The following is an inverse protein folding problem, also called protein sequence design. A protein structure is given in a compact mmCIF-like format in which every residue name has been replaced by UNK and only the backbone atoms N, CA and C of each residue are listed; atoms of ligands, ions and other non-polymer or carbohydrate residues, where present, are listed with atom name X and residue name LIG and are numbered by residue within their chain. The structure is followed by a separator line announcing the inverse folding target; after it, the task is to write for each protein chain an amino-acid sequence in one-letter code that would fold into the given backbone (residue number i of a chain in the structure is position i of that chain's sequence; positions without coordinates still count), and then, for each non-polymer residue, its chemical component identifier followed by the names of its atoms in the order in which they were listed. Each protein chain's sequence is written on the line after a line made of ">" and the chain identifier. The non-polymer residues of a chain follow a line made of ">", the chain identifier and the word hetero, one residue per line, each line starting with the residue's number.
data_IF_553247355322
#
_entry.id   IF_553247355322
#
_cell.length_a   1.000
_cell.length_b   1.000
_cell.length_c   1.000
_cell.angle_alpha   90.00
_cell.angle_beta   90.00
_cell.angle_gamma   90.00
#
_symmetry.space_group_name_H-M   'P 1'
#
loop_
_entity.id
_entity.type
_entity.pdbx_description
1 polymer ?
#
# COMPACT_ATOMS: atom_id res chain seq x y z
N UNK A 1 -8.16 39.39 -38.77
CA UNK A 1 -8.77 38.89 -38.16
C UNK A 1 -8.13 37.66 -37.38
N UNK A 2 -7.34 37.87 -36.12
CA UNK A 2 -6.06 37.78 -35.66
C UNK A 2 -5.85 36.33 -34.25
N UNK A 3 -4.91 35.69 -34.76
CA UNK A 3 -4.64 34.54 -33.70
C UNK A 3 -4.74 34.85 -32.28
N UNK A 4 -4.72 36.39 -32.28
CA UNK A 4 -5.09 36.31 -30.50
C UNK A 4 -5.97 36.34 -29.87
N UNK A 5 -7.21 36.04 -30.95
CA UNK A 5 -8.64 36.20 -30.72
C UNK A 5 -8.56 34.30 -30.42
N UNK A 6 -8.14 33.31 -30.86
CA UNK A 6 -7.78 31.98 -30.75
C UNK A 6 -7.91 31.64 -29.74
N UNK A 7 -6.06 32.43 -28.61
CA UNK A 7 -5.69 32.23 -27.69
C UNK A 7 -6.56 32.34 -26.29
N UNK A 8 -7.44 33.89 -26.66
CA UNK A 8 -8.60 33.96 -25.59
C UNK A 8 -9.65 33.43 -25.28
N UNK A 9 -9.97 32.55 -26.71
CA UNK A 9 -10.91 31.41 -26.58
C UNK A 9 -10.98 30.18 -25.91
N UNK A 10 -9.68 29.57 -26.41
CA UNK A 10 -9.38 28.59 -25.91
C UNK A 10 -8.63 28.59 -23.95
N UNK A 11 -8.34 29.59 -23.28
CA UNK A 11 -8.24 29.94 -22.28
C UNK A 11 -9.56 30.24 -21.48
N UNK A 12 -10.50 30.76 -22.20
CA UNK A 12 -12.07 30.94 -20.94
C UNK A 12 -12.87 29.71 -21.22
N UNK A 13 -12.57 28.66 -22.46
CA UNK A 13 -12.86 27.12 -22.70
C UNK A 13 -12.24 26.47 -21.31
N UNK A 14 -10.95 26.55 -21.06
CA UNK A 14 -10.36 26.04 -20.12
C UNK A 14 -10.67 26.91 -18.50
N UNK A 15 -10.81 27.40 -18.37
CA UNK A 15 -11.33 28.03 -17.24
C UNK A 15 -12.22 28.37 -16.95
N UNK A 16 -13.27 28.03 -17.84
CA UNK A 16 -14.86 27.26 -17.98
C UNK A 16 -15.06 26.35 -17.43
N UNK A 17 -14.34 25.13 -17.93
CA UNK A 17 -14.46 23.91 -17.07
C UNK A 17 -13.61 23.63 -15.72
N UNK A 18 -12.87 24.23 -15.87
CA UNK A 18 -12.32 24.32 -14.15
C UNK A 18 -13.30 24.61 -13.48
N UNK A 19 -13.97 26.22 -13.57
CA UNK A 19 -15.18 26.25 -12.70
C UNK A 19 -16.22 25.49 -12.38
N UNK A 20 -16.36 24.79 -13.49
CA UNK A 20 -17.61 24.18 -13.46
C UNK A 20 -17.19 22.75 -12.68
N UNK A 21 -15.96 21.95 -12.96
CA UNK A 21 -15.48 21.09 -12.06
C UNK A 21 -15.86 21.44 -10.32
N UNK A 22 -15.14 22.63 -10.30
CA UNK A 22 -15.21 23.65 -8.62
C UNK A 22 -16.91 23.54 -8.13
N UNK A 23 -17.29 23.91 -9.54
CA UNK A 23 -18.76 23.88 -8.95
C UNK A 23 -19.69 22.59 -8.61
N UNK A 24 -19.50 21.61 -8.87
CA UNK A 24 -20.03 20.35 -8.93
C UNK A 24 -19.14 19.32 -7.95
N UNK A 25 -18.12 19.90 -7.49
CA UNK A 25 -17.77 19.38 -6.12
C UNK A 25 -17.83 19.94 -4.96
N UNK A 26 -17.99 21.58 -5.14
CA UNK A 26 -18.28 22.41 -4.28
C UNK A 26 -20.24 21.73 -3.86
N UNK A 27 -20.95 22.04 -4.70
CA UNK A 27 -22.09 21.62 -4.18
C UNK A 27 -22.74 19.87 -3.76
N UNK A 28 -21.60 19.44 -4.36
CA UNK A 28 -21.59 17.63 -3.68
C UNK A 28 -21.01 17.40 -2.30
N UNK A 29 -20.26 18.53 -2.06
CA UNK A 29 -19.37 18.59 -0.37
C UNK A 29 -20.48 19.11 0.22
N UNK A 30 -21.07 20.38 -0.52
CA UNK A 30 -22.13 20.81 0.84
C UNK A 30 -23.55 20.29 1.27
N UNK A 31 -23.68 19.50 0.25
CA UNK A 31 -24.84 18.26 0.53
C UNK A 31 -24.67 17.42 1.80
N UNK A 32 -23.50 17.31 1.85
CA UNK A 32 -22.60 16.11 2.83
C UNK A 32 -22.07 16.85 3.92
N UNK A 33 -22.05 18.28 4.04
CA UNK A 33 -21.44 19.19 5.10
C UNK A 33 -22.43 19.01 6.28
N UNK A 34 -21.90 18.26 7.52
CA UNK A 34 -22.82 18.82 8.52
C UNK A 34 -22.83 20.03 8.92
N UNK A 35 -24.18 20.42 9.10
CA UNK A 35 -24.75 21.98 9.59
C UNK A 35 -23.72 22.56 10.64
N UNK A 36 -23.66 21.67 11.92
CA UNK A 36 -22.93 21.70 13.36
C UNK A 36 -20.97 22.71 12.87
N UNK A 37 -20.93 23.70 13.43
CA UNK A 37 -19.27 23.88 13.35
C UNK A 37 -17.99 22.90 14.00
N UNK A 38 -19.12 22.57 14.86
CA UNK A 38 -17.76 21.23 14.98
C UNK A 38 -17.49 19.89 14.50
N UNK A 39 -18.92 19.43 13.75
CA UNK A 39 -18.68 18.36 12.76
C UNK A 39 -17.77 18.61 11.71
N UNK A 40 -18.61 20.13 11.26
CA UNK A 40 -17.63 20.76 10.07
C UNK A 40 -15.96 20.74 10.44
N UNK A 41 -15.88 21.43 11.48
CA UNK A 41 -14.33 21.81 11.38
C UNK A 41 -13.30 20.01 11.80
N UNK A 42 -14.49 19.35 12.17
CA UNK A 42 -13.71 17.91 12.12
C UNK A 42 -13.71 17.05 11.13
N UNK A 43 -14.31 17.50 10.35
CA UNK A 43 -14.25 16.52 8.94
C UNK A 43 -13.08 17.70 7.90
N UNK A 44 -12.95 18.84 8.07
CA UNK A 44 -12.03 19.87 7.21
C UNK A 44 -10.95 19.10 7.74
N UNK A 45 -10.26 18.66 8.76
CA UNK A 45 -9.06 18.11 9.64
C UNK A 45 -9.05 16.77 9.20
N UNK A 46 -10.12 16.19 9.58
CA UNK A 46 -9.37 14.64 9.33
C UNK A 46 -9.45 14.12 8.08
N UNK A 47 -10.20 14.71 6.77
CA UNK A 47 -10.14 14.01 5.70
C UNK A 47 -9.05 14.18 5.27
N UNK A 48 -8.52 15.49 4.86
CA UNK A 48 -6.74 15.82 4.04
C UNK A 48 -5.74 15.17 4.56
N UNK A 49 -6.19 14.47 5.56
CA UNK A 49 -4.64 13.51 6.77
C UNK A 49 -5.28 12.33 6.24
N UNK A 50 -6.35 12.09 6.40
CA UNK A 50 -7.17 10.29 5.88
C UNK A 50 -6.67 10.35 4.14
N UNK A 51 -6.52 10.97 3.56
CA UNK A 51 -6.85 11.43 2.38
C UNK A 51 -4.89 10.86 1.85
N UNK A 52 -3.91 11.90 2.81
CA UNK A 52 -2.52 11.60 2.46
C UNK A 52 -2.36 10.12 3.11
N UNK A 53 -2.67 9.71 4.27
CA UNK A 53 -2.43 8.11 4.71
C UNK A 53 -2.66 7.56 3.60
N UNK A 54 -3.93 7.27 2.96
CA UNK A 54 -4.41 6.59 1.77
C UNK A 54 -3.35 6.77 0.87
N UNK A 55 -2.94 7.94 0.14
CA UNK A 55 -1.91 8.19 -0.89
C UNK A 55 -0.66 7.52 -0.62
N UNK A 56 -0.17 7.79 0.61
CA UNK A 56 1.06 7.06 1.53
C UNK A 56 1.23 5.88 1.44
N UNK A 57 0.03 4.94 1.90
CA UNK A 57 0.14 4.35 2.32
C UNK A 57 0.05 3.07 0.21
N UNK A 58 -0.62 3.71 -0.10
CA UNK A 58 -0.62 3.23 -1.48
C UNK A 58 0.89 3.57 -2.26
N UNK A 59 1.58 4.44 -2.52
CA UNK A 59 2.42 4.93 -2.88
C UNK A 59 3.67 3.78 -2.63
N UNK A 60 3.65 3.66 -1.00
CA UNK A 60 4.69 2.88 -0.06
C UNK A 60 4.16 1.41 -0.92
N UNK A 61 3.20 1.36 -1.35
CA UNK A 61 2.85 -0.21 -1.42
C UNK A 61 2.88 -0.67 -2.37
N UNK A 62 2.20 -0.41 -3.51
CA UNK A 62 2.97 -0.16 -4.59
C UNK A 62 4.79 -0.34 -4.80
N UNK A 63 5.60 0.55 -4.79
CA UNK A 63 6.99 1.09 -4.43
C UNK A 63 7.61 -0.35 -4.10
N UNK A 64 7.27 -0.29 -2.14
CA UNK A 64 7.90 -1.35 -1.71
C UNK A 64 7.90 -2.71 -1.86
N UNK A 65 6.60 -3.24 -2.70
CA UNK A 65 6.08 -4.66 -2.97
C UNK A 65 7.27 -4.77 -4.19
N UNK A 66 7.08 -3.87 -5.39
CA UNK A 66 7.56 -3.92 -6.46
C UNK A 66 9.22 -4.36 -6.41
N UNK A 67 9.90 -3.27 -5.15
CA UNK A 67 11.29 -3.24 -5.60
C UNK A 67 11.62 -4.81 -4.36
N UNK A 68 11.36 -5.08 -3.16
CA UNK A 68 11.19 -5.86 -2.71
C UNK A 68 11.38 -7.76 -3.39
N UNK A 69 10.34 -7.36 -3.60
CA UNK A 69 10.07 -8.77 -4.24
C UNK A 69 10.65 -9.03 -5.86
N UNK A 70 10.94 -7.74 -6.47
CA UNK A 70 12.01 -8.05 -7.47
C UNK A 70 13.58 -8.21 -6.86
N UNK A 71 13.91 -7.73 -5.88
CA UNK A 71 15.08 -8.42 -5.31
C UNK A 71 15.06 -9.80 -4.73
N UNK A 72 14.17 -10.05 -4.23
CA UNK A 72 13.86 -11.02 -3.34
C UNK A 72 13.86 -12.66 -4.33
N UNK A 73 13.17 -12.05 -5.90
CA UNK A 73 12.98 -12.92 -6.53
C UNK A 73 14.25 -13.33 -7.66
N UNK A 74 14.99 -11.73 -7.97
CA UNK A 74 16.50 -12.15 -8.61
C UNK A 74 17.47 -13.45 -7.44
N UNK A 75 17.55 -12.64 -6.07
CA UNK A 75 18.62 -13.38 -5.38
C UNK A 75 18.17 -15.23 -5.42
N UNK A 76 16.89 -15.43 -5.30
CA UNK A 76 16.36 -17.03 -5.24
C UNK A 76 16.65 -17.63 -6.67
N UNK A 77 16.85 -16.87 -7.87
CA UNK A 77 16.98 -16.79 -9.24
C UNK A 77 18.44 -16.97 -9.27
N UNK A 78 19.08 -16.17 -8.86
CA UNK A 78 20.51 -16.17 -9.47
C UNK A 78 21.01 -17.46 -8.05
N UNK A 79 20.77 -17.97 -6.84
CA UNK A 79 20.96 -19.08 -6.30
C UNK A 79 20.68 -20.29 -7.09
N UNK A 80 19.05 -20.56 -7.58
CA UNK A 80 19.01 -21.46 -8.45
C UNK A 80 20.32 -21.47 -9.26
N UNK A 81 19.83 -20.52 -10.06
CA UNK A 81 21.44 -20.23 -11.55
C UNK A 81 22.41 -21.45 -11.15
N UNK A 82 23.16 -20.17 -10.02
CA UNK A 82 24.05 -21.09 -9.48
C UNK A 82 24.18 -22.66 -9.28
N UNK A 83 23.28 -22.98 -8.46
CA UNK A 83 22.79 -24.22 -8.31
C UNK A 83 23.22 -25.38 -9.90
N UNK A 84 22.20 -24.66 -10.62
CA UNK A 84 22.16 -25.11 -11.82
C UNK A 84 23.67 -25.37 -12.85
N UNK A 85 24.42 -24.12 -13.09
CA UNK A 85 25.50 -24.13 -13.39
C UNK A 85 26.66 -25.31 -12.68
N UNK A 86 26.60 -25.01 -11.40
CA UNK A 86 27.59 -26.37 -10.63
C UNK A 86 26.69 -28.08 -10.59
N UNK A 87 25.83 -28.08 -11.06
CA UNK A 87 25.48 -29.39 -11.79
C UNK A 87 25.74 -29.98 -13.02
N UNK A 88 25.80 -28.92 -14.02
CA UNK A 88 26.02 -28.94 -15.37
C UNK A 88 28.04 -29.24 -15.02
N UNK A 89 28.14 -28.04 -14.51
CA UNK A 89 29.97 -28.15 -14.33
C UNK A 89 30.75 -29.30 -13.82
N UNK A 90 30.16 -29.65 -12.83
CA UNK A 90 31.28 -30.84 -12.11
C UNK A 90 29.88 -32.05 -12.14
N UNK A 91 31.10 -33.49 -11.67
CA UNK A 91 30.50 -34.88 -11.69
C UNK A 91 30.02 -34.89 -10.04
N UNK A 92 28.35 -35.25 -10.40
CA UNK A 92 27.53 -35.23 -9.41
C UNK A 92 27.86 -36.36 -8.53
N UNK A 93 27.52 -36.67 -7.40
CA UNK A 93 27.62 -38.21 -6.64
C UNK A 93 26.03 -38.73 -6.57
N UNK A 94 25.75 -39.91 -6.70
CA UNK A 94 25.12 -40.13 -6.99
C UNK A 94 23.43 -40.31 -6.97
N UNK A 95 23.37 -39.60 -5.05
CA UNK A 95 22.20 -39.16 -4.74
C UNK A 95 22.21 -37.59 -4.88
N UNK A 96 23.24 -36.60 -5.52
CA UNK A 96 23.43 -35.15 -5.82
C UNK A 96 23.44 -34.88 -4.21
N UNK A 97 23.84 -35.42 -2.97
CA UNK A 97 24.00 -35.06 -1.69
C UNK A 97 24.48 -33.88 -1.24
N UNK A 98 25.64 -33.88 -1.71
CA UNK A 98 26.58 -32.39 -1.42
C UNK A 98 25.79 -31.44 -2.49
N UNK A 99 24.90 -31.28 -3.54
CA UNK A 99 24.38 -30.05 -4.05
C UNK A 99 22.97 -29.68 -3.01
N UNK A 100 22.47 -31.11 -3.00
CA UNK A 100 21.21 -30.97 -1.57
C UNK A 100 21.80 -30.57 -0.32
N UNK A 101 22.50 -30.49 -0.18
CA UNK A 101 23.71 -30.21 1.10
C UNK A 101 23.59 -28.38 1.01
N UNK A 102 24.20 -28.25 0.08
CA UNK A 102 24.42 -26.88 0.05
C UNK A 102 23.40 -25.73 -0.22
N UNK A 103 22.51 -26.46 -1.06
CA UNK A 103 21.00 -26.12 -1.10
C UNK A 103 20.41 -25.50 0.32
N UNK A 104 20.33 -26.75 0.89
CA UNK A 104 19.13 -26.35 2.12
C UNK A 104 20.83 -25.78 3.32
N UNK A 105 21.88 -25.78 3.28
CA UNK A 105 22.50 -25.26 4.60
C UNK A 105 22.82 -23.50 4.10
N UNK A 106 22.72 -23.73 3.14
CA UNK A 106 23.45 -22.27 2.36
C UNK A 106 22.78 -21.22 1.73
N UNK A 107 21.61 -21.68 0.91
CA UNK A 107 20.73 -21.42 0.43
C UNK A 107 19.22 -21.19 0.75
N UNK A 108 18.95 -22.09 1.88
CA UNK A 108 17.84 -22.41 2.59
C UNK A 108 17.01 -23.04 1.43
N UNK A 109 17.35 -23.60 0.44
CA UNK A 109 16.39 -24.34 -0.21
C UNK A 109 16.47 -25.76 0.05
N UNK A 110 15.61 -26.39 -0.43
CA UNK A 110 14.97 -27.61 -0.24
C UNK A 110 15.63 -28.22 -2.04
N UNK A 111 16.55 -29.23 -2.03
CA UNK A 111 16.18 -29.62 -3.43
C UNK A 111 16.36 -31.08 -3.92
N UNK A 112 15.79 -31.30 -4.78
CA UNK A 112 15.23 -32.49 -4.88
C UNK A 112 15.25 -33.01 -6.69
N UNK A 113 15.62 -34.11 -7.43
CA UNK A 113 16.24 -34.46 -8.36
C UNK A 113 15.13 -35.64 -9.13
N UNK A 114 14.32 -35.05 -9.88
CA UNK A 114 13.64 -35.94 -10.50
C UNK A 114 13.77 -36.36 -11.61
N UNK A 115 13.48 -37.97 -12.29
CA UNK A 115 13.55 -38.08 -13.48
C UNK A 115 12.93 -37.13 -14.74
N UNK A 116 13.65 -37.25 -15.94
CA UNK A 116 13.25 -36.38 -17.00
C UNK A 116 11.10 -36.62 -16.99
N UNK A 117 10.97 -35.91 -17.57
CA UNK A 117 9.03 -35.87 -17.70
C UNK A 117 7.96 -35.93 -16.56
N UNK A 118 8.44 -35.95 -15.15
CA UNK A 118 7.82 -35.30 -14.31
C UNK A 118 7.57 -33.56 -13.62
N UNK A 119 7.23 -32.91 -15.55
CA UNK A 119 6.34 -31.92 -15.13
C UNK A 119 4.66 -31.73 -14.56
N UNK A 120 4.40 -31.27 -14.10
CA UNK A 120 2.88 -31.52 -13.53
C UNK A 120 2.53 -30.42 -14.60
N UNK A 121 1.00 -30.66 -15.25
CA UNK A 121 0.06 -29.93 -15.79
C UNK A 121 0.35 -28.50 -15.56
N UNK A 122 0.13 -27.10 -16.48
CA UNK A 122 -0.08 -25.88 -15.60
C UNK A 122 -1.42 -26.38 -14.35
N UNK A 123 -0.91 -25.65 -13.56
CA UNK A 123 -1.93 -25.18 -12.20
C UNK A 123 -2.78 -23.92 -11.73
N UNK A 124 -3.79 -24.03 -11.29
CA UNK A 124 -4.51 -23.16 -11.54
C UNK A 124 -3.82 -21.69 -10.66
N UNK A 125 -3.86 -20.50 -11.67
CA UNK A 125 -3.38 -19.66 -11.19
C UNK A 125 -4.11 -18.88 -10.00
N UNK A 126 -3.48 -18.35 -9.26
CA UNK A 126 -4.50 -17.65 -7.55
C UNK A 126 -5.09 -16.40 -8.78
N UNK A 127 -6.34 -15.75 -8.76
CA UNK A 127 -7.28 -14.90 -9.16
C UNK A 127 -6.66 -13.47 -9.20
N UNK A 128 -5.62 -13.61 -8.07
CA UNK A 128 -4.95 -12.13 -7.62
C UNK A 128 -3.44 -11.84 -8.64
N UNK A 129 -3.03 -12.64 -9.27
CA UNK A 129 -1.65 -12.25 -9.94
C UNK A 129 -1.19 -11.61 -10.78
N UNK A 130 -1.27 -10.51 -9.93
CA UNK A 130 -0.38 -9.10 -10.38
C UNK A 130 0.67 -9.59 -9.77
N UNK A 131 0.76 -10.09 -8.68
CA UNK A 131 1.94 -10.89 -8.08
C UNK A 131 2.65 -12.28 -8.29
N UNK A 132 2.50 -12.35 -9.81
CA UNK A 132 2.82 -13.63 -10.70
C UNK A 132 4.29 -13.13 -11.64
N UNK A 133 4.20 -12.21 -11.66
CA UNK A 133 5.10 -11.64 -12.94
C UNK A 133 6.68 -11.51 -12.49
N UNK A 134 7.33 -11.19 -11.27
CA UNK A 134 8.63 -11.14 -11.25
C UNK A 134 9.67 -12.04 -11.08
N UNK A 135 9.07 -13.76 -10.36
CA UNK A 135 9.45 -14.83 -10.52
C UNK A 135 9.56 -15.49 -11.39
N UNK A 136 8.59 -15.82 -12.38
CA UNK A 136 8.82 -16.16 -13.55
C UNK A 136 9.52 -15.40 -14.55
N UNK A 137 9.22 -13.49 -14.84
CA UNK A 137 10.39 -13.29 -15.50
C UNK A 137 11.98 -13.52 -15.44
N UNK A 138 12.27 -13.76 -13.87
CA UNK A 138 13.79 -13.88 -13.49
C UNK A 138 13.85 -14.96 -14.33
N UNK A 139 13.39 -16.01 -13.94
CA UNK A 139 13.79 -17.32 -14.26
C UNK A 139 13.70 -17.55 -15.72
N UNK A 140 12.84 -16.72 -16.87
CA UNK A 140 13.29 -16.67 -18.16
C UNK A 140 14.37 -15.88 -18.66
N UNK A 141 14.77 -14.75 -17.82
CA UNK A 141 16.10 -14.09 -18.10
C UNK A 141 17.32 -14.22 -17.40
N UNK A 142 17.69 -15.16 -16.54
CA UNK A 142 18.22 -15.73 -16.00
C UNK A 142 19.02 -17.40 -16.51
N UNK A 143 17.92 -18.23 -16.05
CA UNK A 143 18.13 -19.28 -16.56
C UNK A 143 17.60 -19.49 -18.08
N UNK A 144 16.43 -19.06 -18.54
CA UNK A 144 15.93 -19.48 -19.94
C UNK A 144 15.87 -21.05 -20.40
N UNK A 145 15.35 -22.00 -19.21
CA UNK A 145 15.02 -23.44 -19.63
C UNK A 145 13.36 -23.30 -19.34
N UNK A 146 12.90 -24.54 -19.89
CA UNK A 146 11.66 -24.51 -18.62
C UNK A 146 11.14 -24.92 -17.53
N UNK A 147 10.23 -23.89 -17.42
CA UNK A 147 9.95 -24.13 -15.78
C UNK A 147 8.34 -24.50 -15.45
N UNK A 148 8.11 -24.35 -14.17
CA UNK A 148 6.92 -24.85 -13.83
C UNK A 148 7.43 -24.26 -11.96
N UNK A 149 5.77 -23.35 -11.93
CA UNK A 149 5.59 -23.01 -10.30
C UNK A 149 4.81 -23.26 -9.50
N UNK A 150 4.45 -23.71 -8.47
CA UNK A 150 3.43 -24.24 -7.85
C UNK A 150 3.31 -23.07 -6.69
N UNK A 151 2.46 -22.57 -6.14
CA UNK A 151 2.08 -21.42 -5.38
C UNK A 151 0.40 -22.20 -4.41
N UNK A 152 0.08 -23.30 -4.91
CA UNK A 152 -1.04 -24.04 -4.10
C UNK A 152 -0.70 -24.83 -3.97
N UNK A 153 -1.05 -25.57 -2.56
CA UNK A 153 -1.02 -26.41 -1.61
C UNK A 153 -0.25 -26.50 -0.16
N UNK A 154 0.71 -25.70 0.30
CA UNK A 154 1.32 -25.76 1.02
C UNK A 154 1.55 -23.59 1.70
N UNK A 155 0.80 -23.61 2.74
CA UNK A 155 0.48 -21.79 2.94
C UNK A 155 1.85 -21.06 3.02
N UNK A 156 3.00 -21.70 2.73
CA UNK A 156 4.20 -20.32 3.13
C UNK A 156 5.97 -21.57 1.95
N UNK A 157 5.14 -22.25 1.25
CA UNK A 157 6.42 -22.73 0.01
C UNK A 157 5.88 -22.89 -1.20
N UNK A 158 6.69 -22.47 -1.77
CA UNK A 158 7.01 -22.47 -3.09
C UNK A 158 7.72 -23.55 -3.91
N UNK A 159 7.28 -24.02 -4.75
CA UNK A 159 7.52 -25.27 -5.64
C UNK A 159 8.07 -24.54 -6.89
N UNK A 160 9.30 -24.74 -7.15
CA UNK A 160 9.82 -24.50 -8.40
C UNK A 160 10.61 -25.65 -9.21
N UNK A 161 9.39 -26.07 -10.52
CA UNK A 161 10.39 -27.19 -11.05
C UNK A 161 11.20 -26.42 -12.15
N UNK A 162 12.32 -27.23 -12.47
CA UNK A 162 13.20 -26.84 -13.70
C UNK A 162 13.96 -27.88 -14.08
N UNK A 163 13.59 -27.55 -15.74
CA UNK A 163 13.93 -28.84 -16.87
C UNK A 163 15.40 -28.70 -17.37
N UNK A 164 15.72 -29.61 -16.89
CA UNK A 164 17.44 -30.02 -16.58
C UNK A 164 17.56 -30.70 -18.17
N UNK A 165 18.57 -31.25 -18.24
CA UNK A 165 19.18 -31.99 -20.15
C UNK A 165 18.68 -33.20 -19.71
N UNK A 166 18.76 -34.26 -18.22
CA UNK A 166 18.52 -35.10 -18.11
C UNK A 166 17.92 -35.38 -16.65
N UNK A 167 17.24 -34.55 -16.14
CA UNK A 167 16.19 -34.50 -15.11
C UNK A 167 15.94 -33.29 -14.73
N UNK A 168 14.89 -33.27 -13.53
CA UNK A 168 13.98 -32.01 -13.40
C UNK A 168 14.48 -31.55 -11.91
N UNK A 169 14.93 -30.26 -11.36
CA UNK A 169 15.23 -29.94 -10.68
C UNK A 169 14.22 -29.60 -9.63
N UNK A 170 13.67 -29.74 -8.89
CA UNK A 170 12.71 -29.58 -8.26
C UNK A 170 13.07 -28.62 -6.66
N UNK A 171 12.50 -27.85 -6.79
CA UNK A 171 12.99 -26.62 -5.39
C UNK A 171 11.72 -26.24 -4.89
N UNK A 172 11.76 -26.12 -3.20
CA UNK A 172 11.23 -25.41 -2.44
C UNK A 172 11.73 -24.54 -1.69
N UNK A 173 11.09 -23.05 -1.68
CA UNK A 173 11.67 -22.27 -1.11
C UNK A 173 10.74 -21.45 -0.69
N UNK A 174 11.30 -21.05 0.51
CA UNK A 174 10.23 -19.75 1.27
C UNK A 174 9.58 -18.97 1.12
N UNK A 175 7.78 -19.15 0.87
CA UNK A 175 7.31 -17.66 0.18
C UNK A 175 8.34 -16.45 0.67
N UNK A 176 8.93 -16.14 1.86
CA UNK A 176 9.38 -14.92 2.26
C UNK A 176 10.37 -14.53 1.57
N UNK A 177 11.09 -15.68 1.32
CA UNK A 177 12.58 -15.45 0.31
C UNK A 177 11.87 -14.97 -0.95
N UNK A 178 11.47 -15.18 -1.52
CA UNK A 178 10.46 -14.98 -3.05
C UNK A 178 10.22 -13.54 -2.90
N UNK A 179 9.13 -13.46 -1.70
CA UNK A 179 8.17 -12.43 -1.48
C UNK A 179 8.28 -11.26 -0.21
N UNK A 180 7.92 -10.06 -0.70
CA UNK A 180 8.03 -9.34 0.79
C UNK A 180 6.88 -9.68 1.76
N UNK A 181 7.05 -10.48 2.51
CA UNK A 181 5.87 -10.57 3.74
C UNK A 181 5.65 -9.52 4.76
N UNK A 182 6.61 -8.64 5.27
CA UNK A 182 6.53 -8.07 6.22
C UNK A 182 5.80 -6.40 6.07
N UNK A 183 5.14 -6.38 4.91
CA UNK A 183 4.99 -5.06 5.27
C UNK A 183 3.61 -4.76 6.25
N UNK A 184 2.65 -5.23 6.30
CA UNK A 184 1.64 -5.44 7.26
C UNK A 184 2.22 -4.45 8.51
N UNK A 185 3.52 -4.76 8.99
CA UNK A 185 4.02 -4.17 10.64
C UNK A 185 4.40 -2.91 10.28
N UNK A 186 4.80 -2.18 8.73
CA UNK A 186 5.15 -0.95 8.75
C UNK A 186 3.52 0.22 8.29
N UNK A 187 2.70 -0.55 7.76
CA UNK A 187 1.32 -0.28 7.79
C UNK A 187 0.57 0.12 9.02
N UNK A 188 0.67 -1.04 9.88
CA UNK A 188 0.47 -1.01 11.32
C UNK A 188 1.09 0.08 12.23
N UNK A 189 2.15 0.01 11.12
CA UNK A 189 3.00 1.58 12.58
C UNK A 189 2.21 2.85 11.89
N UNK A 190 2.29 2.79 10.80
CA UNK A 190 1.87 4.12 10.01
C UNK A 190 0.43 4.67 10.64
N UNK A 191 -0.62 3.67 10.65
CA UNK A 191 -2.19 3.55 10.79
C UNK A 191 -1.63 4.43 12.48
N UNK A 192 -1.37 3.26 13.09
CA UNK A 192 -0.82 3.36 14.71
C UNK A 192 -0.58 5.03 14.92
N UNK A 193 1.13 5.05 14.17
CA UNK A 193 1.29 6.85 14.56
C UNK A 193 0.31 7.61 14.45
N UNK A 194 -0.29 7.50 13.53
CA UNK A 194 -0.94 8.78 12.54
C UNK A 194 -2.39 8.45 13.57
N UNK A 195 -2.56 7.87 14.09
CA UNK A 195 -3.78 7.50 14.55
C UNK A 195 -3.93 8.32 15.91
N UNK A 196 -2.75 8.06 16.61
CA UNK A 196 -2.39 8.89 18.09
C UNK A 196 -2.39 10.28 17.81
N UNK A 197 -1.85 10.48 16.59
CA UNK A 197 -1.61 12.04 16.32
C UNK A 197 -3.42 12.72 16.34
N UNK A 198 -3.94 11.70 15.48
CA UNK A 198 -5.20 12.12 15.20
C UNK A 198 -6.77 12.12 16.39
N UNK A 199 -6.57 11.75 17.15
CA UNK A 199 -6.75 11.75 18.48
C UNK A 199 -6.55 12.39 19.12
N UNK A 200 -5.08 13.08 19.57
CA UNK A 200 -4.94 14.14 19.98
C UNK A 200 -5.30 15.03 19.16
N UNK A 201 -5.61 15.56 17.80
CA UNK A 201 -5.82 16.56 17.12
C UNK A 201 -7.33 16.83 17.38
N UNK A 202 -8.04 15.89 17.20
CA UNK A 202 -9.53 15.66 17.66
C UNK A 202 -9.81 16.56 19.21
N UNK A 203 -9.05 15.91 20.16
CA UNK A 203 -9.16 16.35 21.31
C UNK A 203 -8.78 17.65 21.56
N UNK A 204 -7.88 18.46 21.01
CA UNK A 204 -7.76 19.53 20.75
C UNK A 204 -8.57 20.50 20.57
N UNK A 205 -8.97 20.20 19.17
CA UNK A 205 -10.54 20.64 18.51
C UNK A 205 -11.57 20.74 19.34
N UNK A 206 -11.77 19.40 19.99
CA UNK A 206 -12.85 19.50 21.03
C UNK A 206 -13.01 21.10 22.14
N UNK A 207 -11.48 20.63 22.14
CA UNK A 207 -11.29 21.63 23.90
C UNK A 207 -11.39 23.01 23.22
N UNK A 208 -11.17 23.37 21.88
CA UNK A 208 -11.14 24.74 21.21
C UNK A 208 -12.41 24.95 20.59
N UNK A 209 -13.41 24.01 20.29
CA UNK A 209 -14.81 24.44 19.66
C UNK A 209 -15.95 24.87 20.72
N UNK A 210 -16.05 23.79 21.31
CA UNK A 210 -16.63 23.71 22.99
C UNK A 210 -17.19 24.92 23.52
N UNK A 211 -16.06 25.71 23.62
CA UNK A 211 -16.35 27.25 24.62
C UNK A 211 -17.18 28.29 23.20
N UNK A 212 -16.63 28.29 21.96
CA UNK A 212 -17.25 29.17 21.11
C UNK A 212 -18.40 28.52 20.56
N UNK A 213 -18.59 27.61 20.55
CA UNK A 213 -20.46 26.98 20.75
C UNK A 213 -20.97 27.62 21.65
N UNK A 214 -20.49 27.58 23.19
CA UNK A 214 -21.21 28.20 24.63
C UNK A 214 -21.08 29.52 23.84
N UNK A 215 -20.81 30.21 23.66
CA UNK A 215 -20.64 31.95 23.80
C UNK A 215 -21.55 32.26 22.74
N UNK A 216 -21.59 31.27 21.34
CA UNK A 216 -22.63 31.67 20.09
C UNK A 216 -24.19 31.00 20.70
N UNK A 217 -24.42 30.13 21.73
CA UNK A 217 -25.46 30.02 22.08
C UNK A 217 -25.87 30.52 22.90
N UNK A 218 -25.42 31.71 24.16
CA UNK A 218 -25.23 32.59 25.29
C UNK A 218 -25.68 33.55 24.65
N UNK A 219 -25.20 34.20 23.08
CA UNK A 219 -25.46 35.38 22.75
C UNK A 219 -26.34 34.92 21.91
N UNK A 220 -26.81 33.98 21.00
CA UNK A 220 -28.51 33.79 20.70
C UNK A 220 -29.51 33.70 21.95
N UNK A 221 -28.90 32.99 23.09
CA UNK A 221 -29.95 34.07 24.13
C UNK A 221 -30.28 35.23 24.42
N UNK A 222 -29.30 35.71 24.67
CA UNK A 222 -29.41 37.31 24.67
C UNK A 222 -29.90 38.14 24.18
N UNK A 223 -29.68 37.81 22.91
CA UNK A 223 -30.42 38.48 21.75
C UNK A 223 -31.85 38.46 21.50
N UNK A 224 -32.54 37.12 22.39
CA UNK A 224 -33.61 36.95 22.67
C UNK A 224 -34.02 37.29 23.08
N UNK A 225 -33.71 38.09 24.70
CA UNK A 225 -34.23 38.69 25.56
C UNK A 225 -33.96 37.96 26.33
N UNK A 226 -33.50 36.80 26.41
CA UNK A 226 -33.71 35.66 27.60
C UNK A 226 -32.06 35.92 28.45
N UNK A 227 -32.12 36.04 29.57
CA UNK A 227 -31.08 35.94 30.56
C UNK A 227 -30.24 34.61 30.60
N UNK A 228 -28.92 34.84 30.40
CA UNK A 228 -28.05 33.45 30.38
C UNK A 228 -26.86 33.12 31.59
N UNK A 229 -27.79 32.74 32.87
CA UNK A 229 -27.63 32.82 33.83
C UNK A 229 -26.52 32.08 34.47
N UNK A 230 -26.01 31.43 33.31
CA UNK A 230 -24.63 30.20 33.84
C UNK A 230 -23.80 30.31 32.52
N UNK A 231 -23.71 31.25 32.25
CA UNK A 231 -22.70 31.10 31.15
C UNK A 231 -21.35 31.98 31.98
N UNK A 232 -20.24 31.02 31.44
CA UNK A 232 -19.23 31.06 32.04
C UNK A 232 -18.31 31.24 30.91
N UNK A 233 -17.16 32.29 30.73
CA UNK A 233 -16.17 32.40 29.85
C UNK A 233 -15.18 31.13 29.72
N UNK A 234 -14.99 30.60 29.08
CA UNK A 234 -13.88 29.20 28.86
C UNK A 234 -12.90 29.22 27.07
N UNK A 235 -12.06 28.51 27.55
CA UNK A 235 -11.16 28.59 26.09
C UNK A 235 -10.16 29.94 25.84
N UNK A 236 -10.13 29.69 24.30
CA UNK A 236 -9.00 30.58 24.20
C UNK A 236 -9.26 32.17 24.60
N UNK A 237 -8.18 32.84 25.03
CA UNK A 237 -8.03 34.47 25.30
C UNK A 237 -9.34 35.46 24.66
N UNK A 238 -9.19 35.12 23.43
CA UNK A 238 -10.33 35.34 22.19
C UNK A 238 -11.28 35.47 22.88
N UNK A 239 -11.97 34.11 22.94
CA UNK A 239 -13.29 33.48 23.46
C UNK A 239 -14.19 34.20 24.35
N UNK A 240 -12.80 34.49 25.64
CA UNK A 240 -13.26 35.05 27.06
C UNK A 240 -13.28 36.55 26.41
N UNK A 241 -12.64 37.56 25.83
CA UNK A 241 -12.40 38.63 25.63
C UNK A 241 -13.86 39.46 24.87
N UNK A 242 -14.42 37.86 24.03
CA UNK A 242 -15.45 38.34 23.70
C UNK A 242 -16.68 38.25 24.21
N UNK A 243 -16.60 37.27 25.36
CA UNK A 243 -17.68 37.24 26.43
C UNK A 243 -17.82 38.83 27.41
N UNK A 244 -16.85 39.74 27.65
CA UNK A 244 -16.93 40.34 28.42
C UNK A 244 -17.45 41.90 28.05
#
# INVERSE_FOLDING_TARGET
>A
MSTLDSGLTLIRTAAVRVSAANGWMGNAFKGWMPTGLYARALLIMIVPMVVLQSVVAFVFMERHWNTVTRHLSAAVVADIAGLIDVYKTYPQDKDHAQLRRIAQQRLGLVVDFLPVGNMPPPGPKPFFSLLDQTLPVQLVRQIGRPFWIDTVGRSNLVEIRIQLDDAVMQIFAQRSAAYASNSAIFLFWMVGTSSILLIVAVLFLRNQIRPILRLADAAESFGKGREAPNFRPRGAREVRRAAQ
#
